data_IF_548724741127
#
_entry.id   IF_548724741127
#
_cell.length_a   1.000
_cell.length_b   1.000
_cell.length_c   1.000
_cell.angle_alpha   90.00
_cell.angle_beta   90.00
_cell.angle_gamma   90.00
#
_symmetry.space_group_name_H-M   'P 1'
#
loop_
_entity.id
_entity.type
_entity.pdbx_description
1 polymer ?
#
# COMPACT_ATOMS: atom_id res chain seq x y z
N UNK A 1 -3.63 12.08 -26.31
CA UNK A 1 -4.25 12.00 -24.71
C UNK A 1 -3.06 11.04 -23.72
N UNK A 2 -2.51 12.03 -23.24
CA UNK A 2 -1.30 11.24 -22.15
C UNK A 2 -2.55 10.10 -21.09
N UNK A 3 -2.46 8.88 -21.64
CA UNK A 3 -3.16 7.59 -20.37
C UNK A 3 -2.81 7.95 -18.92
N UNK A 4 -2.60 8.90 -18.12
CA UNK A 4 -2.35 8.92 -17.09
C UNK A 4 -3.50 9.25 -15.50
N UNK A 5 -4.60 9.16 -16.54
CA UNK A 5 -6.01 9.66 -15.92
C UNK A 5 -6.19 8.15 -14.92
N UNK A 6 -7.04 9.13 -13.46
CA UNK A 6 -8.00 7.75 -12.89
C UNK A 6 -9.18 8.04 -13.17
N UNK A 7 -10.01 6.69 -13.29
CA UNK A 7 -11.12 6.23 -14.08
C UNK A 7 -11.78 6.07 -12.89
N UNK A 8 -12.82 6.97 -11.97
CA UNK A 8 -13.24 6.22 -10.68
C UNK A 8 -14.52 6.29 -10.80
N UNK A 9 -15.77 5.55 -10.28
CA UNK A 9 -17.32 5.28 -10.34
C UNK A 9 -17.74 4.78 -8.87
N UNK A 10 -19.02 4.75 -8.77
CA UNK A 10 -19.67 4.78 -7.79
C UNK A 10 -20.00 5.84 -7.08
N UNK A 11 -19.87 5.50 -5.70
CA UNK A 11 -20.55 6.85 -4.68
C UNK A 11 -18.97 7.38 -4.66
N UNK A 12 -19.91 8.79 -4.63
CA UNK A 12 -19.26 10.40 -4.50
C UNK A 12 -19.56 11.29 -3.30
N UNK A 13 -20.44 10.83 -2.79
CA UNK A 13 -20.64 12.16 -1.30
C UNK A 13 -19.30 12.53 -0.86
N UNK A 14 -18.34 11.95 -0.74
CA UNK A 14 -17.18 12.79 0.06
C UNK A 14 -16.01 12.81 -1.23
N UNK A 15 -16.63 12.80 -2.58
CA UNK A 15 -15.47 13.31 -3.61
C UNK A 15 -14.57 12.33 -3.67
N UNK A 16 -14.78 10.82 -3.61
CA UNK A 16 -13.75 9.92 -3.65
C UNK A 16 -14.12 9.10 -4.91
N UNK A 17 -14.89 9.11 -5.98
CA UNK A 17 -15.14 8.85 -6.70
C UNK A 17 -15.23 10.19 -8.14
N UNK A 18 -14.13 10.74 -8.07
CA UNK A 18 -14.55 12.32 -8.75
C UNK A 18 -14.43 11.82 -10.38
N UNK A 19 -15.05 13.26 -10.77
CA UNK A 19 -14.65 12.98 -12.64
C UNK A 19 -13.04 12.63 -12.95
N UNK A 20 -12.50 12.14 -13.66
CA UNK A 20 -11.22 11.95 -14.18
C UNK A 20 -10.36 13.29 -14.50
N UNK A 21 -11.22 14.03 -14.68
CA UNK A 21 -10.45 15.25 -14.88
C UNK A 21 -9.75 16.24 -13.38
N UNK A 22 -10.47 15.92 -12.26
CA UNK A 22 -10.20 16.20 -11.27
C UNK A 22 -9.28 15.91 -10.85
N UNK A 23 -8.23 14.70 -11.26
CA UNK A 23 -7.27 14.07 -10.39
C UNK A 23 -6.46 13.78 -11.69
N UNK A 24 -5.51 14.35 -11.74
CA UNK A 24 -4.16 14.41 -12.28
C UNK A 24 -2.84 13.64 -12.03
N UNK A 25 -2.61 13.05 -12.80
CA UNK A 25 -1.07 11.95 -12.64
C UNK A 25 -0.09 12.83 -13.31
N UNK A 26 0.61 11.69 -13.60
CA UNK A 26 0.84 9.95 -13.44
C UNK A 26 1.24 9.76 -12.04
N UNK A 27 0.39 8.98 -12.04
CA UNK A 27 0.63 8.08 -10.90
C UNK A 27 0.92 6.40 -11.51
N UNK A 28 1.82 5.77 -10.21
CA UNK A 28 2.50 4.26 -10.28
C UNK A 28 1.58 3.27 -9.39
N UNK A 29 0.92 4.09 -8.77
CA UNK A 29 0.46 2.88 -7.72
C UNK A 29 -1.42 3.75 -7.10
N UNK A 30 -2.05 2.69 -6.52
CA UNK A 30 -3.82 3.78 -6.68
C UNK A 30 -3.94 2.50 -5.21
N UNK A 31 -4.36 2.92 -4.38
CA UNK A 31 -5.66 2.19 -3.39
C UNK A 31 -6.53 3.01 -2.84
N UNK A 32 -7.52 2.43 -2.91
CA UNK A 32 -8.98 2.29 -2.83
C UNK A 32 -9.52 2.32 -1.21
N UNK A 33 -9.96 3.76 -0.13
CA UNK A 33 -10.40 2.67 1.11
C UNK A 33 -12.33 3.11 1.02
N UNK A 34 -12.90 3.15 2.33
CA UNK A 34 -14.26 3.39 2.57
C UNK A 34 -14.46 4.68 1.75
N UNK A 35 -13.84 5.60 1.78
CA UNK A 35 -14.22 7.34 1.75
C UNK A 35 -13.59 8.17 1.63
N UNK A 36 -12.13 7.69 1.21
CA UNK A 36 -10.97 8.42 0.43
C UNK A 36 -10.17 7.50 -0.42
N UNK A 37 -9.59 7.92 -1.25
CA UNK A 37 -8.59 7.24 -1.88
C UNK A 37 -6.89 7.63 -2.02
N UNK A 38 -6.05 7.21 -2.05
CA UNK A 38 -4.54 7.34 -2.56
C UNK A 38 -4.18 6.77 -3.54
N UNK A 39 -2.83 7.95 -4.46
CA UNK A 39 -2.29 7.46 -5.53
C UNK A 39 -0.88 7.88 -5.21
N UNK A 40 0.26 7.34 -5.84
CA UNK A 40 1.38 7.50 -5.78
C UNK A 40 1.65 8.24 -7.37
N UNK A 41 2.49 9.35 -7.26
CA UNK A 41 2.95 10.21 -8.81
C UNK A 41 4.18 9.09 -8.20
N UNK A 42 4.68 9.42 -9.73
CA UNK A 42 6.03 9.21 -10.39
C UNK A 42 7.18 9.74 -9.29
N UNK A 43 6.91 10.75 -8.70
CA UNK A 43 8.14 11.30 -7.56
C UNK A 43 8.48 11.15 -6.27
N UNK A 44 7.22 9.92 -6.21
CA UNK A 44 7.32 9.23 -5.14
C UNK A 44 6.34 10.19 -3.95
N UNK A 45 5.67 11.37 -4.47
CA UNK A 45 4.79 11.96 -3.73
C UNK A 45 3.24 11.32 -3.40
N UNK A 46 2.59 11.23 -2.34
CA UNK A 46 1.15 10.77 -2.51
C UNK A 46 0.05 11.69 -2.87
N UNK A 47 -0.43 11.38 -3.47
CA UNK A 47 -1.89 12.23 -4.02
C UNK A 47 -3.00 11.56 -3.16
N UNK A 48 -4.19 12.00 -2.38
CA UNK A 48 -5.18 11.97 -1.70
C UNK A 48 -6.63 12.73 -2.38
N UNK A 49 -7.55 12.33 -2.21
CA UNK A 49 -8.85 12.51 -2.59
C UNK A 49 -9.69 11.98 -1.96
N UNK A 50 -10.74 12.28 -1.49
CA UNK A 50 -12.19 11.74 -0.67
C UNK A 50 -12.69 12.59 0.53
N UNK A 51 -13.03 11.97 1.91
CA UNK A 51 -12.92 12.46 2.83
C UNK A 51 -11.83 12.73 3.32
N UNK A 52 -11.53 13.89 4.58
CA UNK A 52 -10.27 14.20 5.35
C UNK A 52 -10.97 14.52 6.80
N UNK A 53 -11.91 14.07 6.98
CA UNK A 53 -12.73 14.44 8.10
C UNK A 53 -11.49 13.99 9.36
N UNK A 54 -10.90 13.32 9.36
CA UNK A 54 -9.92 12.09 10.07
C UNK A 54 -8.23 12.61 9.84
N UNK A 55 -8.04 13.38 8.69
CA UNK A 55 -6.92 13.85 8.54
C UNK A 55 -5.78 12.83 7.79
N UNK A 56 -6.74 12.12 6.91
CA UNK A 56 -6.87 10.49 5.83
C UNK A 56 -5.90 11.16 4.99
N UNK A 57 -5.36 12.43 4.38
CA UNK A 57 -4.53 12.75 3.32
C UNK A 57 -3.44 13.20 4.52
N UNK A 58 -1.95 12.61 3.69
CA UNK A 58 -0.37 13.16 4.47
C UNK A 58 -0.57 14.55 4.76
N UNK A 59 0.04 14.93 5.44
CA UNK A 59 0.32 16.30 6.29
C UNK A 59 2.03 16.43 5.66
N UNK A 60 2.29 17.65 5.58
CA UNK A 60 3.76 17.90 5.21
C UNK A 60 4.96 16.92 6.01
N UNK A 61 4.91 16.58 7.27
CA UNK A 61 5.58 15.56 8.25
C UNK A 61 5.81 14.27 7.84
N UNK A 62 4.92 13.91 6.89
CA UNK A 62 4.69 12.56 6.04
C UNK A 62 5.32 12.77 4.35
N UNK A 63 6.76 12.46 4.78
CA UNK A 63 7.37 12.63 3.14
C UNK A 63 7.80 11.20 3.16
N UNK A 64 7.49 11.53 1.53
CA UNK A 64 8.58 9.97 0.93
C UNK A 64 9.58 10.05 0.26
N UNK A 65 10.00 9.76 -0.76
CA UNK A 65 9.13 8.85 -1.30
C UNK A 65 8.79 7.67 -1.13
N UNK A 66 7.43 7.14 -1.52
CA UNK A 66 6.85 6.46 -1.22
C UNK A 66 6.62 4.87 -2.05
N UNK A 67 6.62 3.62 -2.14
CA UNK A 67 6.58 2.83 -3.30
C UNK A 67 5.29 1.76 -2.84
N UNK A 68 4.44 2.44 -2.37
CA UNK A 68 2.86 1.54 -1.70
C UNK A 68 2.48 2.49 -1.17
N UNK A 69 0.96 2.53 -0.80
CA UNK A 69 0.04 2.72 -0.57
C UNK A 69 -1.34 1.69 -0.01
N UNK A 70 -1.94 2.02 1.35
CA UNK A 70 -2.87 1.18 1.46
C UNK A 70 -3.74 2.48 2.11
N UNK A 71 -4.86 2.03 1.86
CA UNK A 71 -5.91 3.19 2.67
C UNK A 71 -7.51 2.37 2.74
N UNK A 72 -7.15 2.65 4.04
CA UNK A 72 -8.69 2.20 5.36
C UNK A 72 -10.22 2.88 5.35
N UNK A 73 -10.35 2.38 6.50
CA UNK A 73 -11.78 3.26 6.61
C UNK A 73 -11.32 4.88 6.69
N UNK A 74 -10.62 5.19 7.64
CA UNK A 74 -10.03 6.59 8.21
C UNK A 74 -8.78 6.90 8.52
N UNK A 75 -7.80 5.68 8.10
CA UNK A 75 -6.54 5.88 8.17
C UNK A 75 -6.05 5.38 6.59
N UNK A 76 -4.52 6.34 6.12
CA UNK A 76 -3.85 5.82 5.62
C UNK A 76 -2.77 5.18 5.96
N UNK A 77 -1.66 4.27 5.31
CA UNK A 77 -0.79 4.05 5.39
C UNK A 77 0.33 3.62 4.12
N UNK A 78 1.61 3.98 4.16
CA UNK A 78 2.50 3.58 2.52
C UNK A 78 3.92 3.21 3.43
N UNK A 79 4.70 2.83 2.34
CA UNK A 79 5.53 2.33 2.53
C UNK A 79 6.63 3.07 1.67
N UNK A 80 7.78 3.26 2.47
CA UNK A 80 8.89 3.79 2.03
C UNK A 80 10.04 2.96 1.05
N UNK A 81 11.00 4.14 0.20
CA UNK A 81 11.41 3.06 -0.41
C UNK A 81 12.92 1.90 0.78
N UNK A 82 12.84 2.48 2.02
CA UNK A 82 13.76 2.18 2.80
C UNK A 82 12.79 0.75 3.13
N UNK A 83 11.74 0.70 3.04
CA UNK A 83 10.73 -0.51 3.48
C UNK A 83 10.22 0.05 5.55
N UNK A 84 10.45 1.43 5.80
CA UNK A 84 9.72 2.00 6.53
C UNK A 84 8.13 2.44 6.40
N UNK A 85 7.38 2.28 6.85
CA UNK A 85 5.72 2.48 7.72
C UNK A 85 5.72 3.82 7.90
N UNK A 86 5.20 4.31 7.00
CA UNK A 86 4.34 5.47 7.81
C UNK A 86 2.54 5.81 7.77
N UNK A 87 2.03 5.48 8.74
CA UNK A 87 0.75 5.77 8.66
C UNK A 87 -0.13 7.05 9.27
N UNK A 88 -1.06 7.54 8.73
CA UNK A 88 -2.08 8.47 9.41
C UNK A 88 -3.42 8.66 8.98
N UNK A 89 -3.95 9.45 9.97
CA UNK A 89 -5.39 9.21 10.20
C UNK A 89 -5.62 9.37 11.49
N UNK A 90 -7.11 8.88 11.36
CA UNK A 90 -7.70 7.87 13.03
C UNK A 90 -6.76 7.10 13.54
N UNK A 91 -6.56 7.46 14.75
CA UNK A 91 -5.92 6.31 15.54
C UNK A 91 -6.45 6.02 16.78
N UNK A 92 -7.43 6.06 16.76
CA UNK A 92 -8.55 6.46 18.22
C UNK A 92 -8.48 4.53 18.44
N UNK A 93 -8.02 3.54 17.51
CA UNK A 93 -7.83 1.89 17.71
C UNK A 93 -6.59 1.62 17.84
N UNK A 94 -5.43 2.65 17.54
CA UNK A 94 -3.99 2.13 17.23
C UNK A 94 -3.50 1.60 15.12
N UNK A 95 -4.46 2.03 14.84
CA UNK A 95 -4.43 1.65 13.20
C UNK A 95 -3.51 2.87 12.20
N UNK A 96 -3.14 4.04 12.79
CA UNK A 96 -2.66 4.81 12.71
C UNK A 96 -1.04 5.65 13.52
N UNK A 97 -0.60 4.19 13.85
CA UNK A 97 0.42 5.04 15.61
C UNK A 97 1.29 5.44 14.53
N UNK A 98 1.89 6.87 15.30
CA UNK A 98 3.03 7.58 14.90
C UNK A 98 4.55 7.04 15.21
N UNK A 99 4.46 5.47 14.99
CA UNK A 99 5.79 4.72 15.66
C UNK A 99 6.22 4.42 14.28
N UNK A 100 7.63 4.60 14.00
CA UNK A 100 8.61 3.98 12.88
C UNK A 100 8.91 2.67 13.66
N UNK A 101 8.49 1.61 14.21
CA UNK A 101 8.74 -0.06 14.47
C UNK A 101 8.58 -1.14 13.87
N UNK A 102 8.84 -1.40 12.18
CA UNK A 102 9.79 -2.50 11.98
C UNK A 102 10.83 -2.59 12.02
N UNK A 103 11.60 -3.37 13.08
CA UNK A 103 12.78 -3.30 12.88
C UNK A 103 12.35 -4.72 12.40
N UNK A 104 12.49 -5.02 11.21
CA UNK A 104 12.52 -5.62 10.48
C UNK A 104 14.43 -5.74 9.57
N UNK A 105 14.89 -6.87 9.94
CA UNK A 105 15.98 -6.19 8.95
C UNK A 105 15.30 -6.79 7.61
N UNK A 106 15.25 -5.92 6.73
CA UNK A 106 14.75 -6.25 5.33
C UNK A 106 13.55 -5.12 5.40
N UNK A 107 12.75 -4.40 6.21
CA UNK A 107 11.68 -3.93 5.84
C UNK A 107 10.62 -4.07 5.68
N UNK A 108 9.50 -3.33 5.19
CA UNK A 108 8.24 -3.91 4.79
C UNK A 108 8.33 -4.17 3.21
N UNK A 109 7.54 -4.91 2.15
CA UNK A 109 7.10 -5.62 1.18
C UNK A 109 5.35 -5.08 0.68
N UNK A 110 4.83 -5.07 1.56
CA UNK A 110 3.71 -4.57 1.25
C UNK A 110 2.35 -4.21 2.53
N UNK A 111 1.76 -3.35 2.44
CA UNK A 111 1.24 -2.94 3.35
C UNK A 111 -0.99 -2.89 3.00
N UNK A 112 -1.64 -3.06 4.18
CA UNK A 112 -2.97 -3.69 3.92
C UNK A 112 -3.94 -2.48 5.00
N UNK A 113 -5.02 -2.06 5.06
CA UNK A 113 -5.42 -1.45 5.66
C UNK A 113 -6.73 -2.08 5.66
N UNK A 114 -7.78 -2.26 6.48
CA UNK A 114 -9.04 -3.00 6.77
C UNK A 114 -9.48 -1.84 7.75
N UNK A 115 -11.09 -2.29 8.02
CA UNK A 115 -11.75 -1.25 9.29
C UNK A 115 -11.02 -1.40 10.42
N UNK A 116 -10.18 -0.59 10.37
CA UNK A 116 -9.51 0.06 11.94
C UNK A 116 -8.45 -1.40 12.31
N UNK A 117 -7.95 -2.02 11.09
CA UNK A 117 -6.87 -2.92 11.29
C UNK A 117 -5.91 -2.64 10.16
N UNK A 118 -4.66 -2.61 10.26
CA UNK A 118 -3.20 -2.70 9.53
C UNK A 118 -2.36 -3.63 9.17
N UNK A 119 -2.02 -4.20 8.06
CA UNK A 119 -1.04 -5.49 7.95
C UNK A 119 0.39 -4.89 7.21
N UNK A 120 1.86 -5.28 7.96
CA UNK A 120 2.75 -5.44 6.68
C UNK A 120 2.94 -6.92 6.90
N UNK A 121 3.46 -6.78 5.08
CA UNK A 121 3.82 -8.25 4.90
C UNK A 121 5.57 -7.82 4.84
N UNK A 122 6.28 -8.59 5.43
CA UNK A 122 7.56 -8.71 5.49
C UNK A 122 8.60 -9.31 4.19
N UNK A 123 9.77 -9.13 3.87
CA UNK A 123 10.43 -9.71 2.29
C UNK A 123 10.39 -11.72 2.78
N UNK A 124 10.59 -11.90 3.83
CA UNK A 124 10.42 -13.25 4.44
C UNK A 124 9.58 -14.35 4.66
N UNK A 125 8.14 -13.27 4.01
CA UNK A 125 6.97 -13.66 3.87
C UNK A 125 5.96 -13.60 5.51
N UNK A 126 6.76 -13.26 6.36
CA UNK A 126 6.35 -12.86 7.62
C UNK A 126 5.32 -11.76 7.78
N UNK A 127 4.11 -11.91 8.58
CA UNK A 127 3.17 -10.58 8.68
C UNK A 127 3.04 -10.05 9.96
N UNK A 128 2.89 -8.45 10.06
CA UNK A 128 2.76 -8.02 11.27
C UNK A 128 1.45 -7.19 11.64
N UNK A 129 0.58 -7.46 12.34
CA UNK A 129 -0.93 -6.98 12.20
C UNK A 129 -0.85 -5.61 13.51
N UNK A 130 -0.90 -4.51 13.28
CA UNK A 130 -1.47 -3.99 14.29
C UNK A 130 -3.27 -2.95 13.93
N UNK A 131 -3.38 -2.25 15.01
CA UNK A 131 -4.95 -1.85 15.35
C UNK A 131 -5.80 -2.44 16.07
N UNK A 132 -7.22 -2.61 15.96
CA UNK A 132 -8.06 -2.51 17.04
C UNK A 132 -7.99 -4.06 17.36
N UNK A 133 -7.73 -4.24 18.95
CA UNK A 133 -7.02 -5.55 19.67
C UNK A 133 -8.38 -6.55 19.85
N UNK A 134 -9.63 -6.04 19.06
CA UNK A 134 -10.53 -6.88 19.22
C UNK A 134 -11.04 -7.32 18.24
N UNK A 135 -10.72 -7.19 17.17
CA UNK A 135 -10.53 -7.97 15.49
C UNK A 135 -9.19 -9.02 15.49
N UNK A 136 -9.50 -9.88 16.49
CA UNK A 136 -8.74 -11.25 16.16
C UNK A 136 -9.58 -11.82 14.85
N UNK A 137 -8.54 -11.95 13.59
CA UNK A 137 -9.05 -12.46 12.21
C UNK A 137 -9.28 -14.12 12.32
N UNK A 138 -10.54 -14.47 11.90
CA UNK A 138 -10.02 -16.23 12.61
C UNK A 138 -8.71 -16.61 11.85
N UNK A 139 -8.10 -17.61 12.66
CA UNK A 139 -7.28 -18.64 12.86
C UNK A 139 -6.74 -19.30 11.46
N UNK A 140 -7.51 -18.77 10.83
CA UNK A 140 -7.25 -19.04 9.08
C UNK A 140 -7.18 -18.09 8.35
N UNK A 141 -6.24 -16.93 9.24
CA UNK A 141 -6.19 -15.94 7.67
C UNK A 141 -4.79 -16.38 6.65
N UNK A 142 -5.66 -17.04 5.88
CA UNK A 142 -4.90 -17.85 4.68
C UNK A 142 -3.92 -16.17 4.28
N UNK A 143 -3.10 -15.96 4.75
CA UNK A 143 -1.63 -15.20 4.03
C UNK A 143 -1.91 -16.15 2.87
N UNK A 144 -2.00 -15.91 1.57
CA UNK A 144 -1.74 -16.11 0.54
C UNK A 144 -0.08 -16.45 0.63
N UNK A 145 0.17 -17.53 0.60
CA UNK A 145 1.52 -17.57 0.31
C UNK A 145 1.65 -17.90 -0.94
N UNK A 146 1.65 -16.45 -1.76
CA UNK A 146 1.88 -16.88 -2.89
C UNK A 146 3.60 -17.68 -3.22
N UNK A 147 2.94 -18.64 -3.54
CA UNK A 147 4.14 -19.77 -3.70
C UNK A 147 5.35 -19.14 -4.72
N UNK A 148 6.45 -19.26 -4.44
CA UNK A 148 7.66 -19.06 -5.12
C UNK A 148 7.64 -20.29 -5.78
N UNK A 149 7.60 -20.11 -7.33
CA UNK A 149 8.26 -21.10 -8.18
C UNK A 149 9.04 -21.27 -7.84
N UNK A 150 9.10 -22.82 -7.28
CA UNK A 150 11.12 -23.06 -7.08
C UNK A 150 11.70 -23.57 -8.50
N UNK A 151 12.09 -22.85 -9.15
CA UNK A 151 12.99 -22.91 -10.15
C UNK A 151 13.79 -24.68 -10.02
N UNK A 152 13.54 -25.62 -10.38
CA UNK A 152 14.67 -26.47 -10.45
C UNK A 152 16.41 -26.34 -10.26
N UNK A 153 16.86 -26.72 -9.57
CA UNK A 153 18.33 -26.60 -9.55
C UNK A 153 18.97 -27.77 -11.01
N UNK A 154 18.79 -27.15 -12.47
CA UNK A 154 19.72 -28.15 -12.92
C UNK A 154 21.04 -27.48 -13.32
N UNK A 155 22.02 -28.15 -12.99
CA UNK A 155 23.69 -27.97 -13.00
C UNK A 155 23.57 -27.72 -14.71
N UNK A 156 24.38 -26.39 -15.00
CA UNK A 156 24.89 -26.76 -16.35
C UNK A 156 25.40 -25.41 -16.70
N UNK A 157 27.14 -25.41 -16.85
CA UNK A 157 27.49 -24.36 -17.30
C UNK A 157 27.04 -23.24 -18.87
N UNK A 158 26.84 -21.77 -18.46
CA UNK A 158 26.90 -21.20 -19.33
C UNK A 158 26.72 -19.54 -19.09
N UNK A 159 28.21 -19.02 -19.72
CA UNK A 159 28.36 -17.59 -19.57
C UNK A 159 27.57 -16.97 -19.97
N UNK A 160 27.06 -14.93 -19.15
CA UNK A 160 26.20 -14.48 -19.66
C UNK A 160 25.91 -13.60 -20.65
N UNK A 161 24.53 -13.36 -21.20
CA UNK A 161 23.91 -11.98 -21.46
C UNK A 161 22.90 -11.44 -21.04
N UNK A 162 22.92 -10.39 -20.37
CA UNK A 162 21.97 -9.51 -19.60
C UNK A 162 20.89 -9.46 -20.28
N UNK A 163 19.71 -9.58 -19.72
CA UNK A 163 18.41 -9.34 -19.77
C UNK A 163 17.46 -8.99 -18.63
N UNK A 164 17.65 -8.24 -17.66
CA UNK A 164 17.18 -8.41 -16.43
C UNK A 164 15.25 -8.05 -17.12
N UNK A 165 14.87 -8.89 -17.09
CA UNK A 165 13.29 -9.12 -16.76
C UNK A 165 13.20 -8.79 -15.61
N UNK A 166 12.05 -7.82 -15.14
CA UNK A 166 11.47 -7.43 -14.18
C UNK A 166 10.72 -8.43 -13.70
N UNK A 167 10.29 -8.72 -12.43
CA UNK A 167 9.34 -9.84 -12.42
C UNK A 167 8.09 -8.67 -11.79
N UNK A 168 6.69 -9.00 -12.77
CA UNK A 168 5.58 -8.58 -12.84
C UNK A 168 5.25 -9.04 -11.26
N UNK A 169 5.25 -7.86 -10.19
CA UNK A 169 4.51 -8.19 -9.28
C UNK A 169 3.40 -7.65 -9.25
N UNK A 170 2.03 -8.24 -9.68
CA UNK A 170 0.90 -8.11 -9.71
C UNK A 170 0.22 -8.41 -8.36
N UNK A 171 -0.24 -6.61 -7.50
CA UNK A 171 -0.33 -6.48 -6.46
C UNK A 171 -2.36 -6.61 -6.41
N UNK A 172 -3.12 -7.85 -6.31
CA UNK A 172 -3.93 -7.56 -6.46
C UNK A 172 -4.52 -7.14 -4.94
N UNK A 173 -5.15 -5.93 -4.77
CA UNK A 173 -5.59 -5.13 -3.91
C UNK A 173 -7.09 -4.86 -3.98
N UNK A 174 -7.88 -5.55 -3.30
CA UNK A 174 -9.05 -6.18 -2.90
C UNK A 174 -9.49 -4.50 -2.39
#
# INVERSE_FOLDING_TARGET
MDGSRVLCWGWNRHGQAPNPDAIQGPFVAISAGIRHSLAIRVDGSVACWGDNSNQQAPSRDVRGPFVGVAAGDRHSCAIRVDGSVACWGDNSRGQAPRVRIFPAPGGAAAVCCAAGVSLAVRPDGGVTPWGDPTYRPPEDVLVLRLNRPTVPASSGSAVASSSYAAPAVSYLVL
#
